data_IF_309292553598
#
_entry.id   IF_309292553598
#
_cell.length_a   1.000
_cell.length_b   1.000
_cell.length_c   1.000
_cell.angle_alpha   90.00
_cell.angle_beta   90.00
_cell.angle_gamma   90.00
#
_symmetry.space_group_name_H-M   'P 1'
#
loop_
_entity.id
_entity.type
_entity.pdbx_description
1 polymer ?
#
# COMPACT_ATOMS: atom_id res chain seq x y z
N UNK A 1 34.81 -46.53 -9.32
CA UNK A 1 35.08 -44.99 -9.75
C UNK A 1 33.63 -45.01 -10.68
N UNK A 2 32.82 -44.01 -10.21
CA UNK A 2 31.75 -43.88 -11.32
C UNK A 2 30.79 -42.48 -10.70
N UNK A 3 32.06 -41.94 -10.58
CA UNK A 3 31.91 -40.24 -9.90
C UNK A 3 31.29 -38.98 -11.33
N UNK A 4 31.10 -39.59 -11.97
CA UNK A 4 30.19 -38.45 -13.03
C UNK A 4 28.64 -38.39 -13.02
N UNK A 5 28.21 -39.70 -12.11
CA UNK A 5 26.71 -39.63 -12.04
C UNK A 5 26.14 -38.54 -10.56
N UNK A 6 26.67 -38.55 -9.88
CA UNK A 6 26.52 -37.23 -9.07
C UNK A 6 26.46 -36.06 -8.94
N UNK A 7 27.10 -35.56 -9.99
CA UNK A 7 27.30 -33.89 -10.64
C UNK A 7 26.17 -33.61 -11.03
N UNK A 8 25.64 -34.39 -11.67
CA UNK A 8 24.66 -34.02 -12.93
C UNK A 8 23.22 -34.07 -11.81
N UNK A 9 22.86 -34.44 -10.42
CA UNK A 9 21.95 -34.35 -10.12
C UNK A 9 22.07 -33.29 -9.17
N UNK A 10 22.83 -32.77 -8.96
CA UNK A 10 23.88 -31.39 -7.60
C UNK A 10 23.25 -29.92 -8.66
N UNK A 11 23.38 -29.90 -9.84
CA UNK A 11 23.21 -29.17 -11.12
C UNK A 11 21.56 -28.83 -11.17
N UNK A 12 21.21 -29.91 -10.90
CA UNK A 12 19.43 -29.35 -11.24
C UNK A 12 18.57 -29.01 -10.37
N UNK A 13 19.11 -28.86 -8.85
CA UNK A 13 18.96 -28.55 -7.86
C UNK A 13 19.02 -26.74 -7.52
N UNK A 14 19.80 -26.21 -7.78
CA UNK A 14 20.28 -24.74 -8.19
C UNK A 14 19.76 -23.89 -9.28
N UNK A 15 19.02 -24.38 -10.10
CA UNK A 15 18.56 -23.77 -11.28
C UNK A 15 16.71 -23.51 -10.65
N UNK A 16 16.35 -24.24 -9.79
CA UNK A 16 14.82 -23.63 -9.23
C UNK A 16 14.68 -22.90 -7.96
N UNK A 17 16.10 -22.50 -7.90
CA UNK A 17 15.83 -21.07 -6.79
C UNK A 17 16.19 -19.84 -7.08
N UNK A 18 16.39 -19.59 -8.71
CA UNK A 18 16.61 -18.52 -9.46
C UNK A 18 15.20 -18.12 -10.42
N UNK A 19 14.75 -18.81 -10.29
CA UNK A 19 13.38 -18.20 -10.76
C UNK A 19 12.46 -17.62 -9.22
N UNK A 20 12.35 -16.61 -8.63
CA UNK A 20 11.61 -15.94 -8.21
C UNK A 20 11.72 -14.90 -9.53
N UNK A 21 10.66 -15.04 -9.83
CA UNK A 21 9.83 -14.27 -11.23
C UNK A 21 9.25 -13.30 -9.71
N UNK A 22 9.52 -12.13 -9.34
CA UNK A 22 8.75 -10.61 -8.98
C UNK A 22 7.54 -11.30 -10.06
N UNK A 23 6.89 -12.01 -9.68
CA UNK A 23 5.23 -12.46 -9.85
C UNK A 23 4.55 -11.26 -9.14
N UNK A 24 4.30 -10.27 -10.53
CA UNK A 24 3.10 -9.36 -10.02
C UNK A 24 2.13 -10.30 -9.60
N UNK A 25 1.63 -10.52 -8.21
CA UNK A 25 0.91 -11.81 -7.84
C UNK A 25 -0.29 -10.81 -7.51
N UNK A 26 -1.47 -10.27 -8.56
CA UNK A 26 -2.24 -10.52 -8.06
C UNK A 26 -3.01 -9.34 -8.79
N UNK A 27 -3.20 -8.86 -9.61
CA UNK A 27 -3.22 -8.11 -11.02
C UNK A 27 -3.67 -8.94 -12.23
N UNK A 28 -5.07 -9.29 -13.11
CA UNK A 28 -5.04 -9.78 -14.30
C UNK A 28 -3.66 -9.86 -14.90
N UNK A 29 -3.61 -11.36 -15.51
CA UNK A 29 -2.68 -11.23 -16.72
C UNK A 29 -3.39 -11.60 -18.42
N UNK A 30 -3.67 -10.30 -19.05
CA UNK A 30 -4.55 -11.00 -20.30
C UNK A 30 -4.63 -11.80 -21.40
N UNK A 31 -3.06 -12.03 -21.62
CA UNK A 31 -2.26 -12.84 -22.15
C UNK A 31 -2.58 -14.55 -21.56
N UNK A 32 -3.35 -14.60 -20.79
CA UNK A 32 -3.05 -15.96 -20.22
C UNK A 32 -4.97 -16.66 -19.98
N UNK A 33 -5.07 -17.59 -19.50
CA UNK A 33 -6.04 -18.16 -19.39
C UNK A 33 -6.95 -17.44 -18.53
N UNK A 34 -8.16 -16.63 -18.19
CA UNK A 34 -8.71 -15.64 -16.99
C UNK A 34 -9.63 -16.79 -15.95
N UNK A 35 -9.57 -16.73 -14.66
CA UNK A 35 -10.10 -17.78 -13.79
C UNK A 35 -11.10 -17.22 -13.22
N UNK A 36 -11.50 -15.72 -13.05
CA UNK A 36 -12.07 -14.71 -12.23
C UNK A 36 -13.15 -14.43 -13.08
N UNK A 37 -14.35 -13.35 -12.57
CA UNK A 37 -15.21 -12.31 -13.09
C UNK A 37 -14.68 -11.11 -13.17
N UNK A 38 -13.81 -10.93 -12.12
CA UNK A 38 -13.05 -9.24 -11.90
C UNK A 38 -11.49 -9.60 -13.51
N UNK A 39 -11.14 -10.46 -13.47
CA UNK A 39 -10.08 -10.40 -14.84
C UNK A 39 -10.80 -10.75 -16.13
N UNK A 40 -11.76 -11.26 -16.12
CA UNK A 40 -12.75 -11.06 -17.05
C UNK A 40 -13.15 -9.64 -17.37
N UNK A 41 -13.78 -8.80 -16.39
CA UNK A 41 -13.92 -7.63 -16.58
C UNK A 41 -12.81 -6.78 -16.71
N UNK A 42 -12.01 -6.75 -16.07
CA UNK A 42 -10.47 -6.21 -16.34
C UNK A 42 -10.01 -6.50 -18.26
N UNK A 43 -9.91 -7.19 -18.55
CA UNK A 43 -9.38 -8.07 -20.16
C UNK A 43 -10.40 -7.79 -21.21
N UNK A 44 -11.37 -7.85 -20.82
CA UNK A 44 -12.49 -7.51 -21.99
C UNK A 44 -13.18 -6.22 -22.09
N UNK A 45 -12.35 -5.36 -21.01
CA UNK A 45 -12.46 -3.90 -21.71
C UNK A 45 -11.17 -3.21 -21.53
N UNK A 46 -11.13 -2.23 -23.22
CA UNK A 46 -9.48 -1.92 -23.40
C UNK A 46 -8.87 -0.68 -22.61
N UNK A 47 -9.65 -0.12 -21.86
CA UNK A 47 -9.22 0.92 -21.21
C UNK A 47 -8.83 0.63 -19.75
N UNK A 48 -9.60 -0.03 -19.28
CA UNK A 48 -9.09 -0.85 -17.99
C UNK A 48 -7.79 -2.12 -18.16
N UNK A 49 -7.80 -2.92 -19.50
CA UNK A 49 -6.26 -3.46 -19.38
C UNK A 49 -5.23 -2.69 -20.12
N UNK A 50 -5.82 -1.50 -20.58
CA UNK A 50 -4.30 -0.53 -20.21
C UNK A 50 -4.20 0.03 -18.96
N UNK A 51 -4.96 0.45 -18.14
CA UNK A 51 -4.58 0.93 -17.04
C UNK A 51 -4.18 0.00 -16.11
N UNK A 52 -4.27 -1.53 -16.37
CA UNK A 52 -3.84 -2.54 -15.45
C UNK A 52 -2.55 -2.71 -16.03
N UNK A 53 -2.01 -2.38 -17.47
CA UNK A 53 -0.43 -2.44 -17.96
C UNK A 53 0.06 -2.15 -16.72
N UNK A 54 -0.65 0.13 -17.33
CA UNK A 54 0.15 0.60 -16.68
C UNK A 54 0.57 0.63 -15.01
N UNK A 55 -0.34 0.06 -14.34
CA UNK A 55 -0.65 -0.47 -12.54
C UNK A 55 1.22 -1.27 -12.84
N UNK A 56 1.23 -2.25 -13.61
CA UNK A 56 2.25 -3.38 -13.56
C UNK A 56 3.63 -2.75 -13.86
N UNK A 57 3.73 -1.76 -14.78
CA UNK A 57 4.79 -0.84 -15.38
C UNK A 57 5.45 0.09 -13.89
N UNK A 58 4.06 0.99 -13.57
CA UNK A 58 4.48 2.03 -12.25
C UNK A 58 4.82 1.40 -10.75
N UNK A 59 4.23 -0.37 -10.72
CA UNK A 59 4.57 -1.15 -9.86
C UNK A 59 5.94 -1.62 -9.61
N UNK A 60 6.84 -1.91 -10.95
CA UNK A 60 7.62 -2.33 -11.11
C UNK A 60 8.68 -0.98 -11.13
N UNK A 61 8.73 0.20 -11.48
CA UNK A 61 9.48 1.54 -11.53
C UNK A 61 9.50 1.75 -9.70
N UNK A 62 8.52 1.50 -9.12
CA UNK A 62 8.13 2.07 -7.80
C UNK A 62 9.39 0.87 -6.98
N UNK A 63 9.42 -0.86 -7.27
CA UNK A 63 10.09 -1.36 -6.67
C UNK A 63 11.65 -1.31 -7.19
N UNK A 64 12.07 -0.39 -8.10
CA UNK A 64 13.51 -0.57 -8.98
C UNK A 64 13.67 1.12 -8.34
N UNK A 65 13.00 1.92 -8.42
CA UNK A 65 13.52 3.40 -8.31
C UNK A 65 13.13 4.29 -7.04
N UNK A 66 12.13 3.28 -6.40
CA UNK A 66 11.80 4.05 -4.64
C UNK A 66 13.17 3.51 -3.90
N UNK A 67 12.66 4.66 -2.98
CA UNK A 67 13.72 4.51 -1.83
C UNK A 67 12.72 3.83 -0.73
N UNK A 68 11.50 3.55 -0.78
CA UNK A 68 10.51 2.52 0.01
C UNK A 68 10.84 1.34 0.05
N UNK A 69 10.42 0.59 1.74
CA UNK A 69 10.56 -0.31 1.74
C UNK A 69 9.95 -1.24 0.85
N UNK A 70 10.39 -2.64 0.35
CA UNK A 70 9.84 -3.52 -0.70
C UNK A 70 8.47 -4.02 0.14
N UNK A 71 8.81 -4.76 1.17
CA UNK A 71 7.69 -4.78 1.91
C UNK A 71 6.77 -3.86 2.24
N UNK A 72 6.56 -2.74 2.22
CA UNK A 72 5.41 -2.01 2.04
C UNK A 72 4.91 -1.83 1.14
N UNK A 73 5.38 -1.85 0.01
CA UNK A 73 5.02 -1.62 -1.75
C UNK A 73 4.21 -2.97 -1.89
N UNK A 74 5.07 -4.27 -1.58
CA UNK A 74 4.01 -4.98 -1.57
C UNK A 74 2.84 -5.57 -0.85
N UNK A 75 3.20 -5.21 0.35
CA UNK A 75 1.38 -5.06 0.86
C UNK A 75 0.56 -4.31 0.51
N UNK A 76 0.95 -3.09 0.24
CA UNK A 76 -0.18 -2.13 0.26
C UNK A 76 -0.41 -2.97 -1.36
N UNK A 77 -0.03 -3.08 -1.90
CA UNK A 77 -0.55 -3.39 -3.44
C UNK A 77 -1.56 -4.82 -2.99
N UNK A 78 -1.06 -5.50 -2.11
CA UNK A 78 -1.66 -6.51 -1.74
C UNK A 78 -3.28 -6.21 -1.01
N UNK A 79 -3.57 -5.59 -0.29
CA UNK A 79 -4.87 -4.36 0.27
C UNK A 79 -5.27 -4.14 -0.37
N UNK A 80 -4.75 -3.22 -1.84
CA UNK A 80 -5.41 -2.62 -2.76
C UNK A 80 -6.27 -3.44 -3.87
N UNK A 81 -5.52 -4.54 -4.02
CA UNK A 81 -6.29 -5.70 -5.24
C UNK A 81 -7.70 -6.28 -4.34
N UNK A 82 -6.96 -6.82 -3.01
CA UNK A 82 -8.56 -6.53 -2.32
C UNK A 82 -9.23 -6.15 -2.05
N UNK A 83 -9.48 -4.71 -2.49
CA UNK A 83 -10.11 -3.46 -2.07
C UNK A 83 -10.93 -3.45 -3.48
N UNK A 84 -9.54 -3.69 -4.34
CA UNK A 84 -11.14 -3.09 -6.02
C UNK A 84 -11.16 -4.06 -6.32
N UNK A 85 -10.78 -5.65 -6.18
CA UNK A 85 -11.58 -6.59 -6.70
C UNK A 85 -13.36 -6.63 -5.67
N UNK A 86 -13.55 -5.64 -4.93
CA UNK A 86 -14.84 -5.64 -4.55
C UNK A 86 -15.35 -4.67 -5.10
N UNK A 87 -14.96 -4.11 -6.59
CA UNK A 87 -15.72 -2.80 -7.15
C UNK A 87 -16.68 -4.07 -7.73
N UNK A 88 -18.12 -3.09 -7.69
CA UNK A 88 -19.77 -3.74 -8.50
C UNK A 88 -19.40 -3.50 -10.32
N UNK A 89 -19.05 -1.91 -10.38
CA UNK A 89 -19.11 -1.26 -11.78
C UNK A 89 -17.62 -1.44 -12.67
N UNK A 90 -17.78 -1.36 -13.65
CA UNK A 90 -16.53 -0.98 -14.45
C UNK A 90 -15.73 0.12 -14.22
N UNK A 91 -16.69 1.45 -14.18
CA UNK A 91 -15.99 2.84 -13.52
C UNK A 91 -15.58 3.02 -11.86
N UNK A 92 -15.97 2.06 -11.26
CA UNK A 92 -15.17 1.61 -9.70
C UNK A 92 -13.89 1.29 -10.31
N UNK A 93 -13.63 -0.09 -11.26
CA UNK A 93 -12.49 -0.56 -11.37
C UNK A 93 -11.32 0.51 -11.53
N UNK A 94 -12.18 1.13 -13.18
CA UNK A 94 -11.21 2.27 -13.80
C UNK A 94 -10.57 3.20 -13.09
N UNK A 95 -11.96 4.03 -12.27
CA UNK A 95 -11.35 4.95 -11.13
C UNK A 95 -10.06 4.59 -9.97
N UNK A 96 -10.25 3.39 -10.02
CA UNK A 96 -9.39 2.87 -8.54
C UNK A 96 -8.04 2.26 -9.50
N UNK A 97 -8.09 2.49 -10.80
CA UNK A 97 -6.85 2.01 -11.03
C UNK A 97 -6.29 3.29 -11.39
N UNK A 98 -7.06 4.29 -12.52
CA UNK A 98 -6.40 5.58 -11.92
C UNK A 98 -5.49 6.13 -10.25
N UNK A 99 -6.63 5.83 -9.64
CA UNK A 99 -5.72 6.40 -7.89
C UNK A 99 -4.69 5.26 -7.61
N UNK A 100 -4.55 3.95 -8.04
CA UNK A 100 -3.44 3.52 -7.80
C UNK A 100 -1.92 3.71 -8.62
N UNK A 101 -2.20 4.24 -9.89
CA UNK A 101 -1.39 4.59 -10.65
C UNK A 101 -0.63 5.86 -10.08
N UNK A 102 -1.49 6.59 -9.93
CA UNK A 102 -0.83 8.05 -8.98
C UNK A 102 -0.45 7.52 -7.52
N UNK A 103 -1.41 6.73 -6.81
CA UNK A 103 0.01 5.95 -5.59
C UNK A 103 0.77 5.41 -5.47
N UNK A 104 1.66 4.57 -6.97
CA UNK A 104 2.43 4.35 -7.04
C UNK A 104 3.33 5.45 -7.99
N UNK A 105 3.21 6.22 -8.80
CA UNK A 105 4.12 7.22 -9.23
C UNK A 105 4.36 7.91 -7.68
N UNK A 106 3.60 8.39 -6.66
CA UNK A 106 4.03 8.77 -5.60
C UNK A 106 5.69 8.52 -4.71
N UNK A 107 5.52 7.32 -4.57
CA UNK A 107 6.28 6.36 -4.52
C UNK A 107 7.69 7.00 -4.91
N UNK A 108 7.51 6.78 -6.07
CA UNK A 108 9.03 7.21 -7.14
C UNK A 108 9.79 8.74 -7.00
N UNK A 109 8.36 9.68 -6.67
CA UNK A 109 8.48 10.88 -6.60
C UNK A 109 9.31 11.90 -5.34
N UNK A 110 8.43 10.75 -4.08
CA UNK A 110 8.71 11.61 -3.09
C UNK A 110 10.14 10.74 -2.22
N UNK A 111 11.38 11.61 -1.49
CA UNK A 111 12.44 11.18 -1.08
C UNK A 111 11.93 9.85 0.40
N UNK A 112 11.63 8.82 0.00
CA UNK A 112 10.94 7.54 1.27
C UNK A 112 11.89 7.49 2.54
N UNK A 113 13.31 7.95 2.29
CA UNK A 113 14.07 7.98 3.34
C UNK A 113 14.11 9.15 4.46
N UNK A 114 13.01 9.96 4.13
CA UNK A 114 12.66 10.81 5.33
C UNK A 114 10.91 10.87 5.61
N UNK A 115 10.87 9.34 5.28
CA UNK A 115 9.17 9.17 5.48
C UNK A 115 9.05 7.70 6.45
N UNK A 116 8.70 8.04 7.94
CA UNK A 116 8.52 7.00 8.57
C UNK A 116 6.60 6.09 7.90
N UNK A 117 6.70 4.98 7.65
CA UNK A 117 5.56 4.42 7.61
C UNK A 117 4.85 3.23 8.34
N UNK A 118 3.79 3.41 8.18
CA UNK A 118 3.12 3.00 9.88
C UNK A 118 1.55 2.11 9.14
N UNK A 119 1.63 1.09 9.64
CA UNK A 119 0.42 0.17 9.35
C UNK A 119 -0.28 -0.09 10.23
N UNK A 120 -1.88 -0.01 10.49
CA UNK A 120 -2.54 -0.46 11.39
C UNK A 120 -2.52 -1.89 11.51
N UNK A 121 -2.50 -2.42 12.80
CA UNK A 121 -2.57 -3.26 13.50
C UNK A 121 -4.07 -4.39 14.15
N UNK A 122 -4.92 -4.51 14.41
CA UNK A 122 -6.04 -5.12 14.79
C UNK A 122 -5.48 -6.36 15.31
N UNK A 123 -5.99 -6.99 16.67
CA UNK A 123 -5.36 -8.52 16.77
C UNK A 123 -4.24 -9.10 16.28
N UNK A 124 -3.28 -8.85 16.67
CA UNK A 124 -1.71 -9.22 16.08
C UNK A 124 -2.24 -9.05 14.19
N UNK A 125 -2.84 -8.84 13.45
CA UNK A 125 -3.45 -8.89 11.86
C UNK A 125 -2.85 -7.66 11.89
N UNK A 126 -2.39 -7.00 10.25
CA UNK A 126 -2.79 -5.96 9.71
C UNK A 126 -4.13 -5.72 9.56
N UNK A 127 -4.40 -4.76 9.88
CA UNK A 127 -5.81 -4.34 9.55
C UNK A 127 -6.40 -4.56 8.49
N UNK A 128 -8.17 -5.26 8.30
CA UNK A 128 -8.62 -5.24 7.14
C UNK A 128 -9.19 -3.88 6.16
N UNK A 129 -9.48 -3.18 6.58
CA UNK A 129 -9.45 -1.89 6.33
C UNK A 129 -8.10 -0.96 5.92
N UNK A 130 -6.42 -1.67 6.31
CA UNK A 130 -5.47 -1.39 5.63
C UNK A 130 -5.41 0.30 5.82
N UNK A 131 -4.97 0.74 7.22
CA UNK A 131 -4.72 2.26 7.47
C UNK A 131 -3.63 2.36 7.39
N UNK A 132 -3.18 3.55 6.15
CA UNK A 132 -1.27 3.76 6.32
C UNK A 132 -0.79 5.30 6.74
N UNK A 133 -0.18 5.48 7.94
CA UNK A 133 0.30 6.34 8.24
C UNK A 133 1.01 6.88 7.80
N UNK A 134 1.92 7.88 7.59
CA UNK A 134 3.22 8.50 6.77
C UNK A 134 3.19 10.00 7.60
N UNK A 135 4.67 9.22 8.18
CA UNK A 135 5.15 10.51 9.08
C UNK A 135 6.77 10.82 8.33
N UNK A 136 6.42 11.67 7.30
CA UNK A 136 7.50 12.75 6.77
C UNK A 136 7.95 13.86 7.52
N UNK A 137 9.54 13.92 7.52
CA UNK A 137 10.49 14.84 7.79
C UNK A 137 10.31 15.81 6.00
N UNK A 138 10.15 17.28 6.39
CA UNK A 138 10.15 18.12 5.46
C UNK A 138 11.50 18.64 5.90
N UNK A 139 11.66 19.31 7.03
CA UNK A 139 12.82 19.66 7.43
C UNK A 139 13.42 19.62 9.05
N UNK A 140 14.09 20.32 9.63
CA UNK A 140 14.45 19.63 11.09
C UNK A 140 13.90 20.13 11.77
N UNK A 141 12.42 21.39 11.39
CA UNK A 141 11.48 21.70 12.60
C UNK A 141 10.02 21.32 12.23
N UNK A 142 9.54 20.34 10.70
CA UNK A 142 8.79 20.34 10.04
C UNK A 142 7.97 18.71 10.16
N UNK A 143 7.20 18.13 10.53
CA UNK A 143 6.94 16.92 10.22
C UNK A 143 5.33 16.79 9.65
N UNK A 144 5.24 16.55 8.43
CA UNK A 144 3.82 16.43 7.94
C UNK A 144 3.58 14.80 8.66
N UNK A 145 2.13 14.55 8.42
CA UNK A 145 1.51 13.77 8.66
C UNK A 145 0.35 13.14 7.90
N UNK A 146 0.42 12.30 7.04
CA UNK A 146 -0.75 12.45 6.12
C UNK A 146 -1.50 10.84 6.95
N UNK A 147 -2.33 10.46 6.52
CA UNK A 147 -3.10 9.14 7.10
C UNK A 147 -4.00 8.85 5.87
N UNK A 148 -4.03 7.82 5.26
CA UNK A 148 -5.37 7.01 4.29
C UNK A 148 -5.72 5.93 5.08
N UNK A 149 -7.10 5.39 4.82
CA UNK A 149 -8.43 4.34 5.31
C UNK A 149 -8.61 4.34 3.92
N UNK A 150 -8.56 3.29 3.58
CA UNK A 150 -9.94 2.59 2.26
C UNK A 150 -10.93 2.08 3.28
N UNK A 151 -12.44 1.91 2.74
CA UNK A 151 -13.25 1.91 3.10
C UNK A 151 -13.60 0.90 1.85
N UNK A 152 -15.03 1.69 1.09
CA UNK A 152 -15.66 0.18 -0.28
C UNK A 152 -15.42 1.30 -0.91
N UNK A 153 -14.60 1.07 -2.50
CA UNK A 153 -14.49 1.53 -3.75
C UNK A 153 -15.95 1.72 -4.25
N UNK A 154 -17.15 1.12 -3.83
CA UNK A 154 -18.27 0.89 -4.44
C UNK A 154 -19.24 2.67 -3.56
N UNK A 155 -18.41 3.42 -2.78
CA UNK A 155 -18.87 4.44 -2.11
C UNK A 155 -18.49 5.86 -3.26
N UNK A 156 -19.00 6.61 -3.08
CA UNK A 156 -18.61 8.03 -3.16
C UNK A 156 -17.13 8.52 -3.12
N UNK A 157 -16.95 9.37 -4.41
CA UNK A 157 -15.63 9.91 -4.39
C UNK A 157 -15.41 10.02 -2.82
N UNK A 158 -16.10 11.19 -2.40
CA UNK A 158 -15.79 11.86 -1.16
C UNK A 158 -15.80 10.99 0.19
N UNK A 159 -16.52 9.31 -0.14
CA UNK A 159 -16.23 8.77 1.40
C UNK A 159 -15.49 7.40 1.00
N UNK A 160 -14.89 6.64 0.13
CA UNK A 160 -14.31 5.41 -0.53
C UNK A 160 -13.38 5.77 -0.18
N UNK A 161 -12.57 6.59 0.65
CA UNK A 161 -11.23 7.28 1.19
C UNK A 161 -11.44 8.16 2.24
N UNK A 162 -10.95 7.48 3.32
CA UNK A 162 -10.62 9.06 4.48
C UNK A 162 -9.46 9.48 4.48
N UNK A 163 -9.05 10.59 4.29
CA UNK A 163 -7.75 10.78 4.52
C UNK A 163 -7.48 11.89 5.87
N UNK A 164 -6.72 11.72 6.51
CA UNK A 164 -5.98 12.89 7.48
C UNK A 164 -4.92 13.72 6.95
N UNK A 165 -5.21 14.57 7.43
CA UNK A 165 -3.08 15.56 7.15
C UNK A 165 -3.45 16.54 8.53
N UNK A 166 -2.25 16.62 8.70
CA UNK A 166 -1.52 17.42 10.11
C UNK A 166 -0.30 17.97 9.59
N UNK A 167 0.36 18.63 10.60
CA UNK A 167 1.83 19.26 10.66
C UNK A 167 1.72 19.37 12.04
N UNK A 168 2.89 19.06 12.53
CA UNK A 168 3.76 18.94 13.71
C UNK A 168 5.47 19.79 13.52
N UNK A 169 5.76 19.19 14.93
CA UNK A 169 7.50 19.41 14.53
C UNK A 169 7.92 17.97 15.73
N UNK A 170 8.88 18.04 15.93
CA UNK A 170 10.00 16.60 16.34
C UNK A 170 8.93 17.30 18.24
N UNK A 171 9.59 18.64 18.73
CA UNK A 171 8.78 18.55 20.05
C UNK A 171 7.67 18.70 20.86
N UNK A 172 6.74 18.55 19.18
CA UNK A 172 5.37 18.60 19.57
C UNK A 172 4.45 17.56 19.08
N UNK A 173 5.22 16.45 19.19
CA UNK A 173 4.25 15.25 18.33
C UNK A 173 3.54 14.33 19.47
N UNK A 174 3.04 15.36 20.42
CA UNK A 174 1.99 14.75 20.89
C UNK A 174 0.63 14.81 21.20
N UNK A 175 0.03 15.97 20.93
CA UNK A 175 -1.52 15.89 20.11
C UNK A 175 -1.13 16.88 18.57
N UNK A 176 -1.93 16.20 17.79
CA UNK A 176 -1.87 16.58 16.43
C UNK A 176 -3.34 16.90 15.92
N UNK A 177 -3.48 18.19 15.28
CA UNK A 177 -5.24 18.20 14.85
C UNK A 177 -4.91 17.82 13.08
N UNK A 178 -6.19 17.22 12.60
CA UNK A 178 -6.55 16.86 11.39
C UNK A 178 -6.83 17.65 10.71
N UNK A 179 -6.64 18.68 9.99
CA UNK A 179 -6.67 20.17 8.97
C UNK A 179 -8.04 19.54 8.05
N UNK A 180 -8.46 18.34 8.11
CA UNK A 180 -9.78 18.30 6.92
C UNK A 180 -11.08 18.08 8.17
N UNK A 181 -10.80 17.60 9.00
CA UNK A 181 -12.04 17.52 9.82
C UNK A 181 -12.12 17.70 11.41
N UNK A 182 -10.86 18.44 11.36
CA UNK A 182 -10.64 18.94 12.77
C UNK A 182 -10.70 17.72 13.96
N UNK A 183 -10.63 16.79 13.72
CA UNK A 183 -10.36 15.66 14.89
C UNK A 183 -9.07 15.83 15.83
N UNK A 184 -8.58 16.15 16.63
CA UNK A 184 -8.03 16.07 17.70
C UNK A 184 -7.49 14.29 18.05
N UNK A 185 -6.33 14.40 18.07
CA UNK A 185 -5.52 12.88 18.17
C UNK A 185 -4.27 13.26 19.32
N UNK A 186 -3.73 12.37 20.09
CA UNK A 186 -3.09 12.13 20.88
C UNK A 186 -2.43 11.17 20.26
N UNK A 187 -0.89 11.04 20.27
CA UNK A 187 -0.12 10.47 19.46
C UNK A 187 1.25 10.02 20.75
N UNK A 188 0.93 8.55 20.80
CA UNK A 188 2.50 7.60 21.75
C UNK A 188 3.07 7.14 20.23
N UNK A 189 4.41 7.21 20.53
CA UNK A 189 5.69 6.66 19.68
C UNK A 189 6.64 6.42 20.48
N UNK A 190 6.99 4.96 20.09
CA UNK A 190 7.65 4.27 20.23
C UNK A 190 9.03 3.96 19.16
N UNK A 191 9.70 3.50 19.48
CA UNK A 191 10.91 3.40 17.78
C UNK A 191 10.18 2.73 17.18
N UNK A 192 9.22 1.61 17.28
CA UNK A 192 8.37 0.66 15.92
C UNK A 192 7.29 0.80 16.18
N UNK A 193 6.49 1.81 16.79
CA UNK A 193 5.11 1.74 16.91
C UNK A 193 4.76 3.15 16.68
N UNK A 194 3.64 3.36 16.41
CA UNK A 194 2.34 4.67 16.47
C UNK A 194 1.27 4.76 16.88
N UNK A 195 0.64 4.68 17.85
CA UNK A 195 -0.71 4.54 18.52
C UNK A 195 -1.14 6.00 18.53
N UNK A 196 -2.25 5.98 17.93
CA UNK A 196 -3.25 7.13 17.73
C UNK A 196 -4.24 7.07 19.03
N UNK A 197 -4.91 7.28 19.47
CA UNK A 197 -5.59 7.57 20.59
C UNK A 197 -6.96 8.97 20.41
N UNK A 198 -8.29 8.69 20.88
CA UNK A 198 -8.84 10.28 20.81
C UNK A 198 -10.26 9.80 21.79
N UNK A 199 -10.61 10.68 22.70
CA UNK A 199 -11.92 10.91 23.59
C UNK A 199 -12.85 10.83 22.62
N UNK A 200 -12.91 11.63 22.06
CA UNK A 200 -13.91 12.17 20.83
C UNK A 200 -14.61 10.91 19.89
N UNK A 201 -15.72 10.55 20.25
CA UNK A 201 -16.49 9.38 19.34
C UNK A 201 -16.32 9.30 17.62
N UNK A 202 -17.14 10.99 17.44
CA UNK A 202 -16.02 11.32 16.57
C UNK A 202 -15.09 11.55 15.63
N UNK A 203 -14.16 11.12 16.38
CA UNK A 203 -12.68 11.34 15.76
C UNK A 203 -11.73 9.67 16.28
N UNK A 204 -12.67 8.62 15.84
CA UNK A 204 -11.95 7.73 16.12
C UNK A 204 -11.65 6.66 14.80
N UNK A 205 -11.75 7.85 13.40
CA UNK A 205 -11.33 6.49 12.16
C UNK A 205 -9.85 6.47 12.54
N UNK A 206 -8.86 7.27 12.49
CA UNK A 206 -7.60 6.75 12.80
C UNK A 206 -6.92 6.62 14.15
N UNK A 207 -8.14 5.75 15.22
CA UNK A 207 -7.35 5.36 16.56
C UNK A 207 -6.85 4.22 16.24
N UNK A 208 -6.04 3.71 16.94
CA UNK A 208 -5.49 2.35 17.22
C UNK A 208 -3.69 2.61 17.08
N UNK A 209 -3.35 1.07 16.99
CA UNK A 209 -2.14 1.10 17.22
C UNK A 209 -1.37 0.83 15.68
N UNK A 210 -0.13 1.23 15.62
CA UNK A 210 0.40 1.10 13.83
C UNK A 210 1.84 0.88 14.02
N UNK A 211 2.33 -0.33 13.45
CA UNK A 211 3.36 -0.99 13.59
C UNK A 211 4.27 -0.03 12.06
N UNK A 212 5.65 0.21 12.32
CA UNK A 212 6.67 1.09 11.36
C UNK A 212 6.91 -0.11 10.73
N UNK A 213 7.02 0.11 9.25
CA UNK A 213 7.73 -0.58 8.04
C UNK A 213 8.89 -0.39 7.62
N UNK A 214 10.11 -0.24 7.74
CA UNK A 214 10.84 -0.23 7.07
C UNK A 214 11.59 -1.24 6.39
#
# INVERSE_FOLDING_TARGET
>A
MNSHLLISRFFSMVCLALLQQHVFAGMPDCEKKLSGAFDQKVCSHQELKDLNQQIREKYLNAQLMSNAPLKLLETSNRAWEKYVKSCKSVQCIHREFEQRIDDLTFFTTINQSLTQHYIRYKSAAIDSQMTHIQLQQLDKNRIKIEGIQYRSPNNSEATRIAYLRSYSSPDHLTDITDLENKCIYSLIRTDHTLEFQSEDPKCQRFVGLYKLYD
#
